data_IF_650299126525
#
_entry.id   IF_650299126525
#
_cell.length_a   1.000
_cell.length_b   1.000
_cell.length_c   1.000
_cell.angle_alpha   90.00
_cell.angle_beta   90.00
_cell.angle_gamma   90.00
#
_symmetry.space_group_name_H-M   'P 1'
#
loop_
_entity.id
_entity.type
_entity.pdbx_description
1 polymer ?
#
# COMPACT_ATOMS: atom_id res chain seq x y z
N UNK A 1 18.72 5.49 1.99
CA UNK A 1 17.11 5.39 2.50
C UNK A 1 16.53 4.37 2.40
N UNK A 2 15.64 3.67 3.02
CA UNK A 2 14.89 2.51 3.63
C UNK A 2 13.57 2.37 1.97
N UNK A 3 13.18 1.11 1.96
CA UNK A 3 12.70 0.61 1.48
C UNK A 3 11.82 -0.09 1.85
N UNK A 4 10.39 0.16 2.06
CA UNK A 4 9.22 -0.63 2.71
C UNK A 4 8.14 -0.87 1.99
N UNK A 5 8.04 -2.10 2.34
CA UNK A 5 6.33 -3.11 1.55
C UNK A 5 5.82 -2.35 2.41
N UNK A 6 4.40 -2.60 2.79
CA UNK A 6 3.26 -2.64 3.42
C UNK A 6 2.24 -3.01 3.04
N UNK A 7 1.45 -4.36 3.46
CA UNK A 7 -0.19 -4.34 3.14
C UNK A 7 -1.02 -5.02 4.09
N UNK A 8 -2.16 -5.41 3.99
CA UNK A 8 -2.74 -5.34 5.16
C UNK A 8 -3.89 -6.70 4.21
N UNK A 9 -4.45 -7.63 5.56
CA UNK A 9 -5.07 -8.88 5.20
C UNK A 9 -6.03 -9.55 6.01
N UNK A 10 -6.90 -10.68 5.64
CA UNK A 10 -8.21 -10.87 6.52
C UNK A 10 -7.86 -12.01 6.45
N UNK A 11 -9.10 -12.58 7.28
CA UNK A 11 -8.88 -13.74 8.11
C UNK A 11 -9.32 -14.84 6.62
N UNK A 12 -9.92 -14.64 5.79
CA UNK A 12 -9.95 -14.97 4.51
C UNK A 12 -9.22 -15.17 3.57
N UNK A 13 -8.10 -14.35 3.09
CA UNK A 13 -6.86 -14.01 2.52
C UNK A 13 -6.10 -14.67 2.91
N UNK A 14 -5.58 -14.00 4.24
CA UNK A 14 -4.29 -14.65 5.13
C UNK A 14 -3.58 -16.34 4.79
N UNK A 15 -4.32 -17.17 4.52
CA UNK A 15 -3.93 -18.00 4.02
C UNK A 15 -3.71 -18.59 2.27
N UNK A 16 -3.29 -17.07 1.90
CA UNK A 16 -3.44 -17.27 0.15
C UNK A 16 -2.12 -16.52 0.00
N UNK A 17 -1.70 -16.28 1.10
CA UNK A 17 -0.61 -14.40 0.91
C UNK A 17 0.84 -15.26 -0.04
N UNK A 18 1.16 -16.16 -0.15
CA UNK A 18 2.54 -17.19 -0.40
C UNK A 18 2.83 -15.91 -1.74
N UNK A 19 1.93 -16.72 -2.57
CA UNK A 19 2.20 -15.81 -4.20
C UNK A 19 2.20 -14.66 -4.22
N UNK A 20 1.76 -13.62 -2.88
CA UNK A 20 2.26 -12.16 -3.37
C UNK A 20 3.36 -11.71 -2.03
N UNK A 21 3.86 -12.69 -1.06
CA UNK A 21 5.21 -12.44 -0.73
C UNK A 21 6.21 -12.80 -1.60
N UNK A 22 5.48 -13.94 -2.38
CA UNK A 22 7.12 -14.48 -3.17
C UNK A 22 6.85 -13.45 -4.54
N UNK A 23 6.29 -12.95 -4.64
CA UNK A 23 6.75 -11.99 -5.99
C UNK A 23 7.53 -10.86 -5.42
N UNK A 24 7.18 -9.97 -4.48
CA UNK A 24 8.12 -8.86 -3.64
C UNK A 24 8.80 -9.57 -3.13
N UNK A 25 9.33 -10.36 -2.67
CA UNK A 25 10.80 -11.33 -2.15
C UNK A 25 11.41 -11.92 -4.02
N UNK A 26 10.68 -11.95 -4.98
CA UNK A 26 11.53 -12.13 -6.23
C UNK A 26 11.98 -10.51 -7.15
N UNK A 27 11.69 -9.74 -6.38
CA UNK A 27 12.04 -8.01 -7.28
C UNK A 27 13.17 -8.23 -7.38
N UNK A 28 13.61 -7.19 -8.54
CA UNK A 28 14.96 -6.69 -8.57
C UNK A 28 16.21 -5.82 -7.71
N UNK A 29 14.73 -5.39 -6.87
CA UNK A 29 15.55 -4.50 -5.78
C UNK A 29 14.11 -5.14 -4.32
N UNK A 30 15.01 -5.69 -3.34
CA UNK A 30 14.37 -6.14 -2.34
C UNK A 30 14.08 -5.00 -1.47
N UNK A 31 12.52 -4.95 -0.77
CA UNK A 31 12.58 -4.18 0.50
C UNK A 31 13.83 -4.53 1.50
N UNK A 32 14.11 -3.48 2.56
CA UNK A 32 14.81 -3.43 3.70
C UNK A 32 13.27 -3.83 4.69
N UNK A 33 12.50 -3.69 4.57
CA UNK A 33 11.09 -4.46 5.53
C UNK A 33 9.88 -4.60 4.89
N UNK A 34 8.80 -5.98 5.43
CA UNK A 34 7.62 -6.08 4.93
C UNK A 34 6.63 -6.11 6.14
N UNK A 35 6.02 -5.33 6.65
CA UNK A 35 5.42 -4.59 7.06
C UNK A 35 3.78 -5.63 6.69
N UNK A 36 3.10 -6.08 7.65
CA UNK A 36 1.81 -6.68 7.57
C UNK A 36 0.91 -6.19 8.62
N UNK A 37 -0.49 -5.88 8.12
CA UNK A 37 -1.42 -5.61 9.36
C UNK A 37 -2.16 -6.35 9.43
N UNK A 38 -2.35 -7.41 10.34
CA UNK A 38 -3.09 -8.40 10.54
C UNK A 38 -3.50 -8.02 12.07
N UNK A 39 -4.98 -7.57 12.22
CA UNK A 39 -5.24 -7.21 13.61
C UNK A 39 -6.02 -8.40 13.87
N UNK A 40 -5.89 -8.64 15.34
CA UNK A 40 -6.17 -9.91 16.23
C UNK A 40 -7.69 -10.00 16.39
N UNK A 41 -8.32 -8.54 16.10
CA UNK A 41 -9.94 -8.56 16.46
C UNK A 41 -10.27 -7.51 14.61
N UNK A 42 -10.99 -8.23 14.49
CA UNK A 42 -11.87 -7.46 12.95
C UNK A 42 -13.09 -7.04 13.32
N UNK A 43 -13.44 -5.66 13.47
CA UNK A 43 -15.09 -5.34 13.37
C UNK A 43 -16.15 -5.63 12.31
N UNK A 44 -15.37 -6.15 11.06
CA UNK A 44 -16.71 -6.87 9.75
C UNK A 44 -16.43 -8.42 10.74
N UNK A 45 -15.10 -9.26 11.04
CA UNK A 45 -15.57 -10.76 10.97
C UNK A 45 -15.54 -10.97 12.33
N UNK A 46 -16.43 -11.93 12.64
CA UNK A 46 -16.71 -12.88 13.64
C UNK A 46 -15.88 -13.61 14.42
N UNK A 47 -14.94 -14.19 13.91
CA UNK A 47 -13.97 -15.46 13.67
C UNK A 47 -12.79 -14.80 13.57
N UNK A 48 -11.60 -15.16 14.48
CA UNK A 48 -10.18 -14.88 14.51
C UNK A 48 -9.65 -16.11 13.34
N UNK A 49 -9.01 -15.61 12.38
CA UNK A 49 -8.21 -16.95 11.68
C UNK A 49 -6.62 -16.80 12.66
N UNK A 50 -6.52 -18.04 13.24
CA UNK A 50 -4.46 -17.56 13.65
C UNK A 50 -3.92 -17.04 12.76
N UNK A 51 -2.63 -16.34 13.11
CA UNK A 51 -1.82 -16.62 12.12
C UNK A 51 -1.23 -17.65 11.68
N UNK A 52 -0.96 -18.02 10.22
CA UNK A 52 -0.97 -19.20 9.63
C UNK A 52 1.11 -19.22 9.91
N UNK A 53 1.33 -20.95 10.50
CA UNK A 53 2.45 -21.06 10.79
C UNK A 53 3.85 -20.33 9.59
N UNK A 54 3.42 -20.85 8.69
CA UNK A 54 3.86 -20.72 7.39
C UNK A 54 4.20 -18.86 6.95
N UNK A 55 3.91 -18.11 8.03
CA UNK A 55 4.42 -16.76 7.48
C UNK A 55 5.49 -16.77 8.61
N UNK A 56 5.68 -17.79 9.31
CA UNK A 56 7.36 -17.88 9.98
C UNK A 56 8.73 -17.77 9.23
N UNK A 57 8.12 -18.28 7.88
CA UNK A 57 8.99 -18.71 6.63
C UNK A 57 9.84 -17.45 5.88
N UNK A 58 8.45 -16.10 5.96
CA UNK A 58 8.75 -15.04 5.45
C UNK A 58 9.72 -14.25 6.35
N UNK A 59 10.08 -13.37 5.84
CA UNK A 59 10.71 -11.85 6.36
C UNK A 59 9.83 -10.65 6.56
N UNK A 60 8.56 -11.39 7.49
CA UNK A 60 7.78 -10.15 7.09
C UNK A 60 7.55 -9.74 9.20
N UNK A 61 7.28 -8.40 9.14
CA UNK A 61 6.63 -8.01 10.42
C UNK A 61 5.56 -7.86 10.44
N UNK A 62 4.71 -8.57 11.38
CA UNK A 62 3.62 -8.35 11.40
C UNK A 62 2.60 -7.80 12.92
N UNK A 63 1.93 -7.09 12.98
CA UNK A 63 1.11 -6.02 13.34
C UNK A 63 -0.52 -5.95 13.30
N UNK A 64 -0.36 -5.88 14.78
CA UNK A 64 -1.86 -5.40 15.24
C UNK A 64 -2.53 -4.19 15.52
N UNK A 65 -2.95 -3.72 14.79
CA UNK A 65 -3.55 -2.08 14.68
C UNK A 65 -5.11 -2.83 14.58
N UNK A 66 -5.92 -1.75 15.45
CA UNK A 66 -7.35 -1.60 15.52
C UNK A 66 -7.42 -1.69 13.89
N UNK A 67 -9.31 -2.38 13.48
CA UNK A 67 -9.65 -2.59 12.11
C UNK A 67 -9.99 -1.10 11.46
N UNK A 68 -8.90 -0.88 10.67
CA UNK A 68 -9.43 -0.42 9.25
C UNK A 68 -8.70 -1.27 8.36
N UNK A 69 -8.60 -2.00 8.06
CA UNK A 69 -8.02 -3.35 7.08
C UNK A 69 -7.33 -2.57 6.05
N UNK A 70 -7.63 -2.25 4.77
CA UNK A 70 -7.40 -1.71 3.72
C UNK A 70 -6.53 -0.44 3.98
N UNK A 71 -6.80 0.25 4.64
CA UNK A 71 -6.45 1.82 5.16
C UNK A 71 -5.18 1.51 6.42
N UNK A 72 -5.29 0.15 6.75
CA UNK A 72 -4.03 -0.16 8.11
C UNK A 72 -2.57 -0.37 6.92
N UNK A 73 -2.64 -0.84 5.78
CA UNK A 73 -1.68 -0.68 4.91
C UNK A 73 -0.83 1.20 5.11
N UNK A 74 -2.00 1.79 5.01
CA UNK A 74 -1.07 3.18 4.63
C UNK A 74 -1.17 4.09 5.89
N UNK A 75 -2.14 3.79 7.07
CA UNK A 75 -1.91 4.43 8.09
C UNK A 75 -1.17 4.04 9.32
N UNK A 76 -1.13 2.68 9.31
CA UNK A 76 -0.39 1.95 10.10
C UNK A 76 0.85 2.10 9.63
N UNK A 77 1.55 2.16 8.18
CA UNK A 77 2.92 2.13 8.13
C UNK A 77 2.96 3.37 8.39
N UNK A 78 2.41 4.80 8.25
CA UNK A 78 2.76 5.99 8.30
C UNK A 78 2.91 6.44 9.89
N UNK A 79 1.94 5.87 11.25
CA UNK A 79 2.57 5.77 12.21
C UNK A 79 3.98 4.87 13.04
N UNK A 80 3.85 4.04 11.91
CA UNK A 80 4.82 3.12 11.98
C UNK A 80 6.37 3.66 11.69
N UNK A 81 6.57 4.13 10.83
CA UNK A 81 7.70 4.35 10.21
C UNK A 81 8.13 5.83 10.28
N UNK A 82 9.08 5.94 10.79
CA UNK A 82 9.63 7.62 11.69
C UNK A 82 10.47 8.02 10.75
N UNK A 83 11.52 7.10 9.84
CA UNK A 83 11.79 8.38 8.46
C UNK A 83 10.97 8.99 7.72
N UNK A 84 10.97 10.10 7.87
CA UNK A 84 10.28 11.18 6.78
C UNK A 84 10.71 10.90 5.60
N UNK A 85 11.60 10.22 5.11
CA UNK A 85 12.45 10.49 3.78
C UNK A 85 12.04 8.47 3.22
N UNK A 86 11.79 7.86 4.02
CA UNK A 86 11.89 6.22 3.36
C UNK A 86 10.28 5.88 2.63
N UNK A 87 10.79 5.02 1.67
CA UNK A 87 10.27 5.30 0.68
C UNK A 87 9.24 3.55 1.33
N UNK A 88 7.73 4.15 0.97
CA UNK A 88 6.91 3.23 1.27
C UNK A 88 5.70 2.89 0.45
N UNK A 89 5.70 1.76 0.00
CA UNK A 89 5.00 1.17 -1.13
C UNK A 89 3.79 0.08 -0.55
N UNK A 90 3.04 1.08 -0.35
CA UNK A 90 1.55 0.20 -0.18
C UNK A 90 1.03 -0.78 -1.30
N UNK A 91 0.93 -2.30 -1.04
CA UNK A 91 0.48 -3.25 -2.05
C UNK A 91 -0.80 -3.83 -1.74
N UNK A 92 -1.79 -4.54 -2.38
CA UNK A 92 -2.43 -5.88 -1.92
C UNK A 92 -2.32 -7.16 -2.06
N UNK A 93 -2.07 -7.60 -0.92
CA UNK A 93 -2.30 -9.34 -0.56
C UNK A 93 -3.03 -10.37 -1.85
N UNK A 94 -3.72 -9.69 -2.67
CA UNK A 94 -4.28 -10.48 -3.57
C UNK A 94 -3.58 -10.44 -5.07
N UNK A 95 -2.32 -10.03 -5.35
CA UNK A 95 -1.87 -9.80 -6.33
C UNK A 95 -0.50 -9.93 -6.94
N UNK A 96 0.02 -10.25 -7.90
CA UNK A 96 1.21 -10.89 -8.04
C UNK A 96 2.03 -9.39 -8.92
N UNK A 97 3.01 -8.83 -8.38
CA UNK A 97 3.46 -7.92 -8.71
C UNK A 97 4.99 -8.57 -9.80
N UNK A 98 5.27 -7.93 -10.85
CA UNK A 98 6.40 -8.18 -11.74
C UNK A 98 8.09 -7.70 -11.26
N UNK A 99 8.62 -8.37 -11.94
CA UNK A 99 9.91 -8.19 -11.05
C UNK A 99 11.07 -7.05 -10.87
N UNK A 100 10.39 -6.06 -11.52
CA UNK A 100 11.03 -4.65 -11.80
C UNK A 100 9.91 -3.35 -10.91
N UNK A 101 8.59 -3.95 -10.45
CA UNK A 101 7.92 -3.17 -9.44
C UNK A 101 8.66 -1.96 -8.92
N UNK A 102 9.21 -2.85 -7.55
CA UNK A 102 9.27 -2.08 -6.75
C UNK A 102 10.51 -1.12 -7.64
N UNK A 103 11.61 -2.04 -8.13
CA UNK A 103 12.74 -0.65 -9.05
C UNK A 103 11.84 0.21 -10.23
N UNK A 104 10.74 -0.07 -10.04
CA UNK A 104 10.27 0.92 -11.49
C UNK A 104 9.63 2.15 -10.59
N UNK A 105 8.66 1.89 -9.45
CA UNK A 105 8.21 2.86 -8.56
C UNK A 105 9.80 3.54 -7.87
N UNK A 106 10.60 2.98 -7.36
CA UNK A 106 11.70 4.35 -6.86
C UNK A 106 12.22 4.79 -7.59
N UNK A 107 12.49 4.80 -9.27
CA UNK A 107 13.15 5.18 -10.16
C UNK A 107 12.54 6.35 -10.58
N UNK A 108 10.97 5.96 -10.73
CA UNK A 108 10.09 7.32 -10.79
C UNK A 108 9.70 8.31 -9.33
N UNK A 109 9.83 8.03 -8.29
CA UNK A 109 10.36 9.18 -6.95
C UNK A 109 11.40 9.68 -6.58
N UNK A 110 12.44 9.09 -7.50
CA UNK A 110 13.74 9.84 -7.57
C UNK A 110 13.40 10.86 -8.43
N UNK A 111 12.91 10.83 -9.89
CA UNK A 111 12.45 11.62 -10.85
C UNK A 111 12.11 12.66 -10.55
N UNK A 112 10.69 12.59 -9.24
CA UNK A 112 9.59 13.21 -8.78
C UNK A 112 9.83 13.10 -7.32
N UNK A 113 10.59 13.95 -6.32
CA UNK A 113 11.33 13.46 -5.57
C UNK A 113 9.64 13.95 -3.96
N UNK A 114 8.76 15.01 -4.57
CA UNK A 114 7.56 15.99 -4.65
C UNK A 114 6.52 14.95 -4.39
N UNK A 115 6.46 13.58 -5.52
CA UNK A 115 5.28 13.28 -5.70
C UNK A 115 5.28 11.82 -5.50
N UNK A 116 4.06 11.60 -4.85
CA UNK A 116 3.80 9.96 -4.51
C UNK A 116 3.75 9.46 -5.83
N UNK A 117 4.04 8.03 -6.14
CA UNK A 117 3.97 7.33 -7.58
C UNK A 117 3.39 6.09 -7.38
N UNK A 118 2.42 5.82 -8.25
CA UNK A 118 1.63 4.54 -8.48
C UNK A 118 1.34 4.25 -10.03
N UNK A 119 0.82 2.98 -10.26
CA UNK A 119 0.20 2.35 -11.30
C UNK A 119 -1.04 2.99 -11.84
N UNK A 120 -2.02 3.32 -10.96
CA UNK A 120 -3.33 3.48 -11.23
C UNK A 120 -3.37 4.89 -10.28
N UNK A 121 -4.63 6.27 -10.95
CA UNK A 121 -4.91 6.94 -10.30
C UNK A 121 -6.69 7.21 -11.37
N UNK A 122 -7.05 8.33 -10.51
CA UNK A 122 -8.08 9.27 -11.09
C UNK A 122 -8.38 10.72 -11.06
N UNK A 123 -8.18 11.13 -12.76
CA UNK A 123 -8.41 12.55 -12.61
C UNK A 123 -10.17 13.00 -12.05
N UNK A 124 -10.38 13.96 -11.44
CA UNK A 124 -11.67 13.91 -11.48
C UNK A 124 -12.33 14.86 -12.20
N UNK A 125 -13.23 14.70 -12.42
CA UNK A 125 -14.02 16.09 -13.45
C UNK A 125 -14.45 17.02 -13.01
N UNK A 126 -15.12 17.16 -11.98
CA UNK A 126 -15.04 18.53 -10.92
C UNK A 126 -14.69 18.23 -9.47
N UNK A 127 -13.52 18.87 -8.97
CA UNK A 127 -12.53 19.20 -7.99
C UNK A 127 -13.38 19.80 -7.01
N UNK A 128 -14.40 20.47 -7.58
CA UNK A 128 -15.41 21.51 -6.11
C UNK A 128 -16.54 20.09 -5.46
N UNK A 129 -17.08 18.91 -6.06
CA UNK A 129 -17.79 18.69 -5.93
C UNK A 129 -17.41 17.03 -5.80
N UNK A 130 -16.72 16.59 -4.98
CA UNK A 130 -15.99 15.39 -4.97
C UNK A 130 -17.15 14.33 -4.29
N UNK A 131 -18.59 14.46 -4.18
CA UNK A 131 -19.92 13.42 -4.63
C UNK A 131 -19.32 12.59 -5.54
N UNK A 132 -19.48 11.55 -5.24
CA UNK A 132 -18.86 10.04 -5.81
C UNK A 132 -20.10 9.72 -6.26
N UNK A 133 -21.52 10.25 -6.53
CA UNK A 133 -22.44 9.66 -7.13
C UNK A 133 -22.60 9.85 -8.19
N UNK A 134 -21.46 9.98 -9.30
CA UNK A 134 -21.45 10.20 -10.93
C UNK A 134 -19.46 9.35 -10.89
N UNK A 135 -19.55 8.29 -10.18
CA UNK A 135 -17.91 7.95 -10.65
C UNK A 135 -18.23 7.57 -12.12
N UNK A 136 -17.38 7.97 -13.44
CA UNK A 136 -17.72 7.36 -14.52
C UNK A 136 -15.98 6.50 -14.29
N UNK A 137 -15.96 5.39 -14.21
CA UNK A 137 -15.07 4.69 -14.95
C UNK A 137 -14.33 4.50 -16.28
N UNK A 138 -13.53 5.79 -16.19
CA UNK A 138 -12.73 4.95 -17.55
C UNK A 138 -11.51 4.98 -17.23
N UNK A 139 -11.51 3.73 -17.78
CA UNK A 139 -10.01 2.98 -17.83
C UNK A 139 -9.35 3.21 -18.94
N UNK A 140 -7.85 3.21 -19.42
CA UNK A 140 -7.36 3.60 -20.18
C UNK A 140 -5.67 3.50 -19.91
N UNK A 141 -5.43 2.68 -21.20
CA UNK A 141 -3.38 3.02 -20.21
C UNK A 141 -2.78 4.39 -20.83
N UNK A 142 -2.20 4.92 -20.07
CA UNK A 142 -1.51 6.04 -20.53
C UNK A 142 -0.16 5.77 -20.13
N UNK A 143 0.26 6.56 -21.77
CA UNK A 143 1.75 6.04 -22.50
C UNK A 143 2.75 6.65 -21.68
N UNK A 144 2.57 7.82 -20.86
CA UNK A 144 3.58 8.98 -20.29
C UNK A 144 2.66 9.13 -19.14
N UNK A 145 3.71 9.32 -17.85
CA UNK A 145 3.15 9.63 -16.69
C UNK A 145 1.97 10.65 -16.50
N UNK A 146 1.37 10.91 -16.15
CA UNK A 146 0.20 12.12 -15.26
C UNK A 146 -0.07 11.96 -14.68
N UNK A 147 -0.16 13.72 -13.70
CA UNK A 147 -1.04 13.46 -12.36
C UNK A 147 -2.44 13.52 -12.35
N UNK A 148 -2.87 12.51 -11.44
CA UNK A 148 -4.04 12.98 -11.00
C UNK A 148 -4.23 13.04 -9.60
N UNK A 149 -5.33 13.30 -9.14
CA UNK A 149 -6.66 13.92 -8.01
C UNK A 149 -6.26 12.44 -7.09
N UNK A 150 -6.69 11.47 -7.21
CA UNK A 150 -6.88 10.17 -6.57
C UNK A 150 -5.72 9.20 -6.88
N UNK A 151 -5.09 8.69 -6.00
CA UNK A 151 -4.37 7.24 -6.24
C UNK A 151 -4.80 6.20 -5.66
N UNK A 152 -4.64 5.28 -6.66
CA UNK A 152 -5.10 3.76 -6.24
C UNK A 152 -3.93 2.86 -5.67
N UNK A 153 -4.37 2.63 -4.49
CA UNK A 153 -3.32 1.93 -3.40
C UNK A 153 -3.11 0.14 -3.62
N UNK A 154 -3.95 -0.11 -4.61
CA UNK A 154 -4.77 -1.69 -4.78
C UNK A 154 -3.08 -2.45 -5.71
N UNK A 155 -2.65 -1.28 -6.54
CA UNK A 155 -1.89 -1.80 -7.65
C UNK A 155 -0.52 -0.98 -7.96
N UNK A 156 -0.24 -0.95 -6.33
CA UNK A 156 0.83 -0.27 -5.92
C UNK A 156 0.98 0.95 -5.81
N UNK A 157 1.09 1.90 -4.42
CA UNK A 157 1.76 3.02 -4.57
C UNK A 157 3.19 3.64 -3.64
N UNK A 158 3.79 3.69 -4.26
CA UNK A 158 4.74 4.68 -3.35
C UNK A 158 4.40 5.85 -3.10
N UNK A 159 4.64 6.66 -1.58
CA UNK A 159 4.69 7.41 -0.70
C UNK A 159 6.12 7.34 0.25
N UNK A 160 6.22 8.83 0.86
CA UNK A 160 7.03 9.16 1.87
C UNK A 160 6.17 9.67 3.18
N UNK A 161 6.43 9.55 4.15
CA UNK A 161 5.69 10.17 5.54
C UNK A 161 5.64 11.65 5.44
N UNK A 162 6.69 12.14 4.88
CA UNK A 162 6.74 13.95 4.80
C UNK A 162 5.81 14.36 4.03
N UNK A 163 5.03 13.58 2.67
CA UNK A 163 4.24 14.19 2.18
C UNK A 163 2.50 14.03 2.95
N UNK A 164 2.75 13.67 4.47
CA UNK A 164 1.38 13.63 5.34
C UNK A 164 1.89 15.00 6.29
N UNK A 165 0.60 15.58 6.67
CA UNK A 165 0.46 16.01 7.78
C UNK A 165 0.03 15.77 9.20
N UNK A 166 0.85 16.07 10.24
CA UNK A 166 0.18 15.37 11.73
C UNK A 166 -1.60 15.85 11.46
N UNK A 167 -1.96 16.86 10.74
CA UNK A 167 -3.31 16.64 10.56
C UNK A 167 -4.26 15.69 10.27
N UNK A 168 -3.57 15.54 9.16
CA UNK A 168 -4.48 14.38 8.06
C UNK A 168 -4.02 13.10 9.10
N UNK A 169 -3.20 12.44 9.77
CA UNK A 169 -2.79 11.68 10.59
C UNK A 169 -3.71 11.37 11.46
N UNK A 170 -3.88 12.41 12.26
CA UNK A 170 -4.54 12.84 13.40
C UNK A 170 -6.05 13.36 13.25
N UNK A 171 -6.98 13.05 11.94
CA UNK A 171 -8.22 13.87 12.14
C UNK A 171 -8.99 13.96 13.16
N UNK A 172 -9.34 15.40 13.01
CA UNK A 172 -10.79 15.84 14.45
C UNK A 172 -11.75 15.19 14.66
#
# INVERSE_FOLDING_TARGET
>A
MSLIVTLATIPGRIGNLRPCLDSILAQTIKPDRILLWYPEKFRRFKERTPIPGYLSEYPVEIFDLEDQVALNKLIGALLHVDDPEASIVSIDDDMLYPPHFLENLLRWSEKYPHAAIGHKGKILMNRKNPNYDQIYFIFGTIKTPCQVDVMDAAFGLLYKPRFFTEKALHPE
#
